data_IF_794365974752
#
_entry.id   IF_794365974752
#
_cell.length_a   1.000
_cell.length_b   1.000
_cell.length_c   1.000
_cell.angle_alpha   90.00
_cell.angle_beta   90.00
_cell.angle_gamma   90.00
#
_symmetry.space_group_name_H-M   'P 1'
#
loop_
_entity.id
_entity.type
_entity.pdbx_description
1 polymer ?
#
# COMPACT_ATOMS: atom_id res chain seq x y z
N UNK A 1 37.75 -40.57 13.95
CA UNK A 1 36.67 -40.45 14.69
C UNK A 1 35.64 -39.03 13.89
N UNK A 2 35.35 -39.02 13.52
CA UNK A 2 34.64 -37.90 13.10
C UNK A 2 33.16 -37.82 13.21
N UNK A 3 32.32 -37.54 14.00
CA UNK A 3 30.97 -37.41 14.46
C UNK A 3 30.29 -36.18 13.72
N UNK A 4 28.97 -36.78 13.59
CA UNK A 4 28.28 -35.98 12.60
C UNK A 4 27.10 -34.81 12.99
N UNK A 5 27.75 -33.93 13.33
CA UNK A 5 26.86 -32.64 13.42
C UNK A 5 25.13 -32.97 12.65
N UNK A 6 24.60 -33.64 13.54
CA UNK A 6 22.94 -33.58 13.07
C UNK A 6 22.77 -31.91 13.43
N UNK A 7 22.41 -31.40 12.87
CA UNK A 7 21.66 -29.88 12.92
C UNK A 7 19.93 -29.93 12.53
N UNK A 8 19.57 -30.74 13.48
CA UNK A 8 18.13 -31.04 14.08
C UNK A 8 17.58 -29.59 14.13
N UNK A 9 17.25 -29.01 12.62
CA UNK A 9 16.20 -27.78 12.56
C UNK A 9 15.01 -28.53 13.41
N UNK A 10 14.43 -28.17 14.66
CA UNK A 10 13.09 -27.94 15.11
C UNK A 10 11.73 -27.39 14.50
N UNK A 11 11.40 -27.93 13.65
CA UNK A 11 10.20 -27.82 13.22
C UNK A 11 8.85 -27.93 13.78
N UNK A 12 8.82 -27.38 15.53
CA UNK A 12 7.96 -27.71 15.77
C UNK A 12 6.95 -26.35 16.15
N UNK A 13 7.69 -25.19 16.67
CA UNK A 13 7.05 -23.87 16.79
C UNK A 13 6.47 -23.11 16.10
N UNK A 14 6.22 -22.90 14.76
CA UNK A 14 6.26 -21.96 14.20
C UNK A 14 4.33 -21.99 13.74
N UNK A 15 3.95 -23.02 13.92
CA UNK A 15 2.18 -22.89 13.96
C UNK A 15 1.51 -21.76 14.45
N UNK A 16 1.24 -21.72 15.36
CA UNK A 16 0.45 -20.59 16.43
C UNK A 16 1.12 -19.46 16.13
N UNK A 17 2.05 -18.89 15.94
CA UNK A 17 3.06 -17.62 15.84
C UNK A 17 2.30 -17.41 14.32
N UNK A 18 2.17 -17.81 13.40
CA UNK A 18 1.79 -17.83 12.27
C UNK A 18 0.28 -17.46 11.79
N UNK A 19 -0.44 -18.08 12.35
CA UNK A 19 -1.99 -17.82 12.67
C UNK A 19 -2.34 -16.71 13.27
N UNK A 20 -1.74 -16.43 14.97
CA UNK A 20 -2.10 -15.08 15.16
C UNK A 20 -1.31 -13.87 14.15
N UNK A 21 -0.24 -14.14 13.28
CA UNK A 21 0.29 -13.09 12.72
C UNK A 21 -0.95 -13.23 11.17
N UNK A 22 -1.46 -13.95 10.67
CA UNK A 22 -2.21 -14.12 9.82
C UNK A 22 -3.44 -13.42 10.26
N UNK A 23 -4.11 -13.21 11.78
CA UNK A 23 -5.52 -12.56 12.55
C UNK A 23 -4.83 -11.43 12.32
N UNK A 24 -3.70 -11.01 12.70
CA UNK A 24 -3.32 -9.71 12.49
C UNK A 24 -3.18 -9.05 11.66
N UNK A 25 -3.15 -9.51 10.70
CA UNK A 25 -3.07 -8.70 9.02
C UNK A 25 -4.37 -8.91 8.43
N UNK A 26 -5.22 -9.89 8.64
CA UNK A 26 -6.46 -9.73 8.22
C UNK A 26 -7.10 -8.42 9.10
N UNK A 27 -6.80 -8.40 10.50
CA UNK A 27 -7.47 -7.87 11.18
C UNK A 27 -7.29 -5.89 10.54
N UNK A 28 -6.21 -5.75 9.99
CA UNK A 28 -5.45 -4.48 9.59
C UNK A 28 -5.88 -4.06 8.04
N UNK A 29 -5.95 -5.19 7.16
CA UNK A 29 -6.61 -5.42 5.98
C UNK A 29 -8.00 -4.86 6.04
N UNK A 30 -8.94 -5.56 7.11
CA UNK A 30 -10.39 -5.07 7.49
C UNK A 30 -9.79 -3.31 7.70
N UNK A 31 -9.79 -2.92 8.59
CA UNK A 31 -9.30 -1.51 8.93
C UNK A 31 -8.93 -0.55 7.74
N UNK A 32 -7.87 -1.31 6.70
CA UNK A 32 -7.91 -0.18 6.11
C UNK A 32 -8.41 -0.11 4.74
N UNK A 33 -9.85 -1.28 4.46
CA UNK A 33 -10.76 -1.05 3.64
C UNK A 33 -11.93 0.17 4.22
N UNK A 34 -12.02 0.02 5.54
CA UNK A 34 -12.83 0.57 6.31
C UNK A 34 -12.54 2.26 6.39
N UNK A 35 -11.15 2.39 6.61
CA UNK A 35 -10.39 3.56 6.52
C UNK A 35 -11.33 4.69 5.00
N UNK A 36 -10.76 3.17 3.51
CA UNK A 36 -10.85 3.34 2.39
C UNK A 36 -12.52 3.99 1.66
N UNK A 37 -12.96 3.10 2.39
CA UNK A 37 -14.52 3.30 2.06
C UNK A 37 -15.20 4.41 2.80
N UNK A 38 -14.71 5.08 4.28
CA UNK A 38 -14.80 6.30 4.94
C UNK A 38 -14.58 6.74 3.99
N UNK A 39 -13.34 7.10 3.46
CA UNK A 39 -12.80 8.42 2.32
C UNK A 39 -13.85 8.34 1.05
N UNK A 40 -13.93 7.69 0.63
CA UNK A 40 -14.70 7.87 -0.82
C UNK A 40 -16.08 8.09 -0.17
N UNK A 41 -16.40 7.94 1.05
CA UNK A 41 -18.06 8.41 1.52
C UNK A 41 -18.15 9.98 1.80
N UNK A 42 -16.72 10.19 2.30
CA UNK A 42 -16.60 11.65 2.95
C UNK A 42 -16.41 12.51 1.27
N UNK A 43 -15.68 12.13 0.51
CA UNK A 43 -15.54 12.30 -0.56
C UNK A 43 -16.29 12.96 -2.02
N UNK A 44 -17.11 11.82 -2.02
CA UNK A 44 -18.90 11.92 -2.90
C UNK A 44 -19.49 13.41 -2.14
N UNK A 45 -19.14 13.15 -0.44
CA UNK A 45 -20.03 14.51 0.21
C UNK A 45 -19.12 15.69 -0.32
N UNK A 46 -17.83 16.03 0.15
CA UNK A 46 -17.16 17.42 -0.37
C UNK A 46 -17.78 17.31 -1.88
N UNK A 47 -17.93 16.54 -2.88
CA UNK A 47 -18.28 16.90 -4.38
C UNK A 47 -19.93 17.47 -4.46
N UNK A 48 -20.74 16.80 -3.31
CA UNK A 48 -21.75 17.40 -3.12
C UNK A 48 -21.81 19.11 -2.57
N UNK A 49 -21.14 19.49 -1.84
CA UNK A 49 -20.92 20.22 -1.05
C UNK A 49 -20.24 21.51 -1.61
N UNK A 50 -19.50 20.56 -2.67
CA UNK A 50 -18.91 21.84 -3.91
C UNK A 50 -19.88 22.20 -4.68
N UNK A 51 -21.02 21.73 -5.11
CA UNK A 51 -21.94 22.26 -6.11
C UNK A 51 -23.49 22.62 -5.55
N UNK A 52 -22.76 22.72 -4.06
CA UNK A 52 -24.23 23.35 -3.22
C UNK A 52 -23.95 24.99 -3.26
N UNK A 53 -25.31 25.59 -2.93
CA UNK A 53 -25.25 27.13 -3.27
C UNK A 53 -24.87 27.44 -1.84
N UNK A 54 -25.23 28.40 -1.59
CA UNK A 54 -24.27 29.35 -0.73
C UNK A 54 -25.01 28.92 0.80
N UNK A 55 -26.37 29.59 0.59
CA UNK A 55 -27.78 29.16 1.68
C UNK A 55 -27.83 27.52 1.70
N UNK A 56 -27.03 26.68 1.26
CA UNK A 56 -27.70 25.50 1.34
C UNK A 56 -27.49 24.25 2.67
N UNK A 57 -28.08 23.87 3.23
CA UNK A 57 -27.97 22.94 4.52
C UNK A 57 -26.89 21.76 4.75
N UNK A 58 -26.77 21.53 3.54
CA UNK A 58 -25.39 21.16 3.24
C UNK A 58 -23.87 21.45 3.88
N UNK A 59 -23.88 22.53 4.25
CA UNK A 59 -22.58 23.60 4.47
C UNK A 59 -22.38 23.53 5.78
N UNK A 60 -23.73 23.46 6.22
CA UNK A 60 -23.22 23.51 8.30
C UNK A 60 -22.67 22.59 8.35
N UNK A 61 -21.34 22.79 9.33
CA UNK A 61 -20.42 22.37 10.23
C UNK A 61 -20.90 21.25 11.02
N UNK A 62 -22.05 21.55 11.66
CA UNK A 62 -22.66 20.94 12.71
C UNK A 62 -23.18 19.24 12.17
N UNK A 63 -24.06 19.17 11.12
CA UNK A 63 -23.94 18.37 10.48
C UNK A 63 -23.15 17.63 9.63
N UNK A 64 -22.09 18.11 9.33
CA UNK A 64 -20.96 17.60 9.03
C UNK A 64 -20.76 16.59 9.18
N UNK A 65 -19.90 17.06 11.07
CA UNK A 65 -19.55 16.06 12.16
C UNK A 65 -19.98 15.18 12.41
N UNK A 66 -21.69 15.80 12.17
CA UNK A 66 -22.81 14.21 12.64
C UNK A 66 -22.32 13.25 11.61
N UNK A 67 -22.75 13.45 10.50
CA UNK A 67 -22.04 12.51 9.00
C UNK A 67 -21.16 11.70 8.99
N UNK A 68 -19.66 12.68 9.37
CA UNK A 68 -18.62 11.87 9.72
C UNK A 68 -18.51 10.49 10.53
N UNK A 69 -19.78 11.25 11.86
CA UNK A 69 -19.30 9.47 12.82
C UNK A 69 -20.53 8.34 11.90
N UNK A 70 -21.40 8.88 11.54
CA UNK A 70 -22.18 8.05 10.67
C UNK A 70 -21.25 7.06 9.36
N UNK A 71 -20.73 7.37 8.46
CA UNK A 71 -20.05 7.17 7.49
C UNK A 71 -18.72 6.26 8.01
N UNK A 72 -18.46 6.58 9.30
CA UNK A 72 -17.21 5.87 10.12
C UNK A 72 -17.87 4.54 9.97
N UNK A 73 -18.74 4.18 11.09
CA UNK A 73 -20.13 3.28 11.42
C UNK A 73 -20.18 2.40 9.88
N UNK A 74 -21.08 3.10 9.15
CA UNK A 74 -21.35 2.31 7.93
C UNK A 74 -19.65 1.76 7.29
N UNK A 75 -19.15 2.49 6.85
CA UNK A 75 -17.44 2.46 6.58
C UNK A 75 -16.90 0.77 7.01
N UNK A 76 -16.96 0.98 8.44
CA UNK A 76 -16.19 -0.47 9.26
C UNK A 76 -17.58 -1.53 9.01
N UNK A 77 -18.86 -1.46 8.93
CA UNK A 77 -20.09 -2.57 9.07
C UNK A 77 -19.27 -2.60 7.37
N UNK A 78 -19.56 -2.59 6.42
CA UNK A 78 -19.08 -2.37 4.86
C UNK A 78 -17.84 -3.66 4.45
N UNK A 79 -16.82 -3.25 5.79
CA UNK A 79 -15.17 -3.38 5.28
C UNK A 79 -15.04 -4.86 6.66
N UNK A 80 -16.30 -5.17 7.49
CA UNK A 80 -16.27 -6.53 7.89
C UNK A 80 -17.05 -7.62 6.91
N UNK A 81 -18.06 -6.62 6.03
CA UNK A 81 -18.59 -7.20 5.31
C UNK A 81 -17.87 -8.00 3.83
N UNK A 82 -16.92 -7.23 4.01
CA UNK A 82 -15.96 -7.80 2.70
C UNK A 82 -16.70 -7.04 1.61
N UNK A 83 -17.34 -5.77 1.54
CA UNK A 83 -17.91 -5.51 0.55
C UNK A 83 -17.49 -4.80 -0.58
N UNK A 84 -16.09 -4.63 -0.55
CA UNK A 84 -15.35 -4.04 -1.73
C UNK A 84 -13.89 -5.11 -2.08
N UNK A 85 -14.00 -6.24 -1.12
CA UNK A 85 -13.08 -7.22 -1.24
C UNK A 85 -11.68 -6.75 -1.79
N UNK A 86 -11.35 -5.54 -0.65
CA UNK A 86 -9.69 -4.71 -0.97
C UNK A 86 -9.15 -5.28 0.10
N UNK A 87 -9.97 -5.29 1.32
CA UNK A 87 -8.93 -6.60 2.29
C UNK A 87 -8.49 -8.15 2.16
N UNK A 88 -9.30 -8.66 1.21
CA UNK A 88 -9.14 -10.00 0.50
C UNK A 88 -7.64 -9.54 -0.49
N UNK A 89 -7.74 -8.74 -1.52
CA UNK A 89 -6.66 -8.86 -2.31
C UNK A 89 -5.33 -7.90 -1.42
N UNK A 90 -5.62 -7.23 -0.45
CA UNK A 90 -4.49 -7.25 0.56
C UNK A 90 -3.68 -8.22 1.29
N UNK A 91 -4.66 -9.30 1.87
CA UNK A 91 -4.26 -10.15 2.34
C UNK A 91 -3.82 -11.59 1.11
N UNK A 92 -3.73 -11.40 0.28
CA UNK A 92 -3.37 -12.50 -0.62
C UNK A 92 -2.07 -11.45 -1.58
N UNK A 93 -1.89 -10.58 -1.24
CA UNK A 93 -0.55 -10.07 -1.47
C UNK A 93 0.42 -10.25 -0.56
N UNK A 94 -0.30 -9.86 0.45
CA UNK A 94 1.07 -10.03 1.89
C UNK A 94 1.09 -11.59 2.42
N UNK A 95 0.01 -12.44 1.99
CA UNK A 95 0.27 -13.75 1.97
C UNK A 95 -0.04 -14.85 0.96
N UNK A 96 1.26 -14.46 0.32
CA UNK A 96 1.18 -15.28 -0.90
C UNK A 96 1.21 -17.05 -0.39
N UNK A 97 0.01 -17.61 -0.72
CA UNK A 97 -0.23 -18.92 -0.68
C UNK A 97 0.99 -19.70 -1.93
N UNK A 98 1.56 -20.49 -1.81
CA UNK A 98 2.59 -20.99 -2.85
C UNK A 98 1.42 -21.97 -3.90
N UNK A 99 0.72 -20.84 -5.03
CA UNK A 99 0.15 -21.23 -5.87
C UNK A 99 0.16 -20.62 -7.16
N UNK A 100 0.74 -21.05 -8.58
CA UNK A 100 1.05 -20.03 -9.36
C UNK A 100 -0.11 -19.48 -10.01
N UNK A 101 -0.86 -18.47 -9.39
CA UNK A 101 -2.10 -17.25 -10.34
C UNK A 101 -1.50 -16.22 -11.16
N UNK A 102 -1.01 -16.02 -12.27
CA UNK A 102 -0.31 -14.80 -12.72
C UNK A 102 -0.42 -13.47 -11.78
N UNK A 103 0.73 -13.13 -11.77
CA UNK A 103 1.33 -12.08 -11.04
C UNK A 103 0.65 -10.77 -11.84
N UNK A 104 -0.46 -9.97 -11.48
CA UNK A 104 -0.81 -8.86 -11.23
C UNK A 104 -0.63 -8.61 -9.63
N UNK A 105 1.00 -9.33 -9.14
CA UNK A 105 1.38 -8.14 -8.24
C UNK A 105 2.06 -7.15 -7.95
N UNK A 106 1.24 -6.11 -7.15
CA UNK A 106 1.96 -4.76 -7.29
C UNK A 106 3.50 -5.08 -7.50
N UNK A 107 4.37 -4.65 -8.32
CA UNK A 107 5.44 -5.07 -8.88
C UNK A 107 6.22 -4.66 -7.31
N UNK A 108 7.08 -5.70 -6.61
CA UNK A 108 7.84 -6.09 -5.62
C UNK A 108 9.39 -5.34 -6.01
N UNK A 109 9.83 -4.65 -6.51
CA UNK A 109 11.39 -4.31 -7.53
C UNK A 109 11.62 -3.38 -7.98
N UNK A 110 12.83 -2.80 -7.26
CA UNK A 110 12.73 -1.29 -7.59
C UNK A 110 13.54 -1.65 -9.07
N UNK A 111 13.22 -1.00 -10.04
CA UNK A 111 14.02 -1.25 -11.39
C UNK A 111 13.98 0.39 -11.62
N UNK A 112 15.65 0.52 -11.63
CA UNK A 112 15.59 2.37 -11.57
C UNK A 112 15.39 3.10 -13.19
N UNK A 113 14.64 3.36 -12.97
CA UNK A 113 14.14 4.33 -14.46
C UNK A 113 14.99 5.03 -15.28
N UNK A 114 16.69 4.79 -15.11
CA UNK A 114 17.39 5.41 -15.19
C UNK A 114 17.48 5.01 -16.90
N UNK A 115 17.03 5.98 -17.74
CA UNK A 115 17.17 5.90 -19.11
C UNK A 115 19.10 5.82 -19.28
N UNK A 116 19.74 4.27 -20.21
CA UNK A 116 21.24 4.40 -20.54
C UNK A 116 20.82 5.23 -22.00
N UNK A 117 21.44 6.24 -21.71
CA UNK A 117 21.91 7.58 -22.91
C UNK A 117 22.74 7.18 -23.45
N UNK A 118 22.91 6.45 -24.63
CA UNK A 118 23.89 6.30 -25.53
C UNK A 118 23.64 6.54 -26.19
N UNK A 119 24.40 8.09 -26.88
CA UNK A 119 24.46 8.67 -27.60
C UNK A 119 25.93 9.37 -28.07
N UNK A 120 26.31 8.79 -28.90
CA UNK A 120 28.02 8.70 -29.60
C UNK A 120 27.80 10.20 -30.09
N UNK A 121 28.84 10.85 -29.73
CA UNK A 121 29.59 12.71 -30.40
C UNK A 121 31.02 11.74 -30.44
N UNK A 122 31.88 12.66 -31.34
CA UNK A 122 32.98 11.99 -31.80
C UNK A 122 34.13 12.94 -31.28
N UNK A 123 35.14 12.92 -31.03
CA UNK A 123 36.22 13.65 -30.62
C UNK A 123 37.06 14.81 -32.02
N UNK A 124 36.90 15.59 -31.88
CA UNK A 124 38.64 15.80 -31.26
C UNK A 124 39.45 16.89 -30.90
N UNK A 125 40.63 16.43 -30.01
CA UNK A 125 41.68 17.12 -30.00
C UNK A 125 41.66 18.89 -29.07
N UNK A 126 42.48 19.28 -28.38
CA UNK A 126 43.40 20.55 -28.69
C UNK A 126 43.82 19.89 -26.96
N UNK A 127 45.21 20.19 -26.53
CA UNK A 127 46.32 20.24 -25.42
C UNK A 127 46.28 21.57 -25.34
N UNK A 128 47.02 21.77 -23.80
CA UNK A 128 47.37 23.09 -23.06
C UNK A 128 46.05 23.91 -22.64
N UNK A 129 46.19 23.66 -21.19
CA UNK A 129 46.88 24.99 -20.58
C UNK A 129 47.32 24.59 -18.83
N UNK A 130 48.24 24.39 -18.10
CA UNK A 130 48.33 24.23 -17.12
C UNK A 130 48.39 26.14 -16.45
N UNK A 131 47.91 26.34 -15.24
CA UNK A 131 47.54 27.08 -14.00
C UNK A 131 48.98 27.65 -14.35
N UNK A 132 48.66 29.63 -13.56
CA UNK A 132 48.47 29.01 -12.33
C UNK A 132 47.76 30.75 -11.18
N UNK A 133 47.46 30.88 -9.98
CA UNK A 133 47.18 31.86 -9.39
C UNK A 133 46.85 30.94 -7.88
N UNK A 134 47.21 31.49 -6.87
CA UNK A 134 48.32 32.37 -6.31
C UNK A 134 49.28 31.77 -5.95
#
# INVERSE_FOLDING_TARGET
>A
MDLPVTNTRLGASAAPDEAVQRARVEQAAIKFEAFFVGQMLRQMRQGTQALAGEDSPFKDRIHQDMLDIADTQVADTMARQRAFGIADVILRQLMPTAAPLVATALKSGPDPVALTGEGAGASPADPLEQAPTP
#
